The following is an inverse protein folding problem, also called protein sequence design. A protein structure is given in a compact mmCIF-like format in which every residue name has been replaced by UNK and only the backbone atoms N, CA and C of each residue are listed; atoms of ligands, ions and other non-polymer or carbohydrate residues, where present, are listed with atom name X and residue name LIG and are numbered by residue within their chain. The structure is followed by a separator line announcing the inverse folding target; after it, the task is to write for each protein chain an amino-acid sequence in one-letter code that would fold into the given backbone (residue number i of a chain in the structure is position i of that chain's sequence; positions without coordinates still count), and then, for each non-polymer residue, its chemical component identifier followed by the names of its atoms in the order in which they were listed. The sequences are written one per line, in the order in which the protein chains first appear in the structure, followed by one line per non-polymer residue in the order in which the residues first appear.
data_IF_612765915416
#
_entry.id   IF_612765915416
#
_cell.length_a   1.000
_cell.length_b   1.000
_cell.length_c   1.000
_cell.angle_alpha   90.00
_cell.angle_beta   90.00
_cell.angle_gamma   90.00
#
_symmetry.space_group_name_H-M   'P 1'
#
loop_
_entity.id
_entity.type
_entity.pdbx_description
1 polymer ?
#
# COMPACT_ATOMS: atom_id res chain seq x y z
N UNK A 1 14.78 -13.48 -12.84
CA UNK A 1 13.96 -13.59 -13.62
C UNK A 1 13.37 -12.51 -14.02
N UNK A 2 12.57 -11.84 -14.60
CA UNK A 2 11.37 -10.77 -14.42
C UNK A 2 10.18 -11.91 -14.58
N UNK A 3 9.72 -12.29 -14.04
CA UNK A 3 8.34 -12.65 -14.34
C UNK A 3 7.88 -12.39 -15.53
N UNK A 4 7.57 -13.34 -16.57
CA UNK A 4 7.09 -12.87 -17.73
C UNK A 4 5.71 -12.85 -17.65
N UNK A 5 4.69 -11.84 -18.01
CA UNK A 5 3.28 -11.43 -17.79
C UNK A 5 2.56 -12.36 -18.05
N UNK A 6 2.91 -13.68 -18.85
CA UNK A 6 2.14 -14.18 -19.50
C UNK A 6 1.76 -15.36 -18.23
N UNK A 7 2.61 -15.53 -17.16
CA UNK A 7 2.20 -16.36 -16.03
C UNK A 7 1.66 -15.73 -15.11
N UNK A 8 0.69 -15.10 -15.34
CA UNK A 8 -0.33 -14.28 -14.49
C UNK A 8 -1.62 -14.95 -14.54
N UNK A 9 -2.30 -15.37 -13.25
CA UNK A 9 -3.54 -15.41 -13.33
C UNK A 9 -4.30 -13.97 -13.65
N UNK A 10 -5.56 -14.12 -13.83
CA UNK A 10 -6.62 -12.86 -14.20
C UNK A 10 -6.16 -12.35 -13.00
N UNK A 11 -6.64 -12.73 -11.90
CA UNK A 11 -6.35 -12.02 -10.27
C UNK A 11 -5.25 -10.76 -10.33
N UNK A 12 -4.13 -11.85 -10.27
CA UNK A 12 -2.68 -11.26 -10.37
C UNK A 12 -2.21 -9.98 -11.44
N UNK A 13 -3.38 -10.59 -12.42
CA UNK A 13 -3.10 -9.33 -13.95
C UNK A 13 -4.04 -7.94 -13.11
N UNK A 14 -5.27 -8.15 -13.06
CA UNK A 14 -6.09 -6.99 -12.23
C UNK A 14 -5.65 -6.50 -11.22
N UNK A 15 -4.66 -6.79 -10.33
CA UNK A 15 -4.27 -6.18 -9.35
C UNK A 15 -2.66 -5.63 -9.79
N UNK A 16 -1.68 -5.86 -10.45
CA UNK A 16 -0.83 -5.44 -11.31
C UNK A 16 -1.09 -4.08 -12.08
N UNK A 17 -2.26 -3.71 -12.33
CA UNK A 17 -2.87 -2.98 -13.22
C UNK A 17 -3.70 -1.56 -12.26
N UNK A 18 -3.90 -2.21 -11.17
CA UNK A 18 -4.63 -1.23 -10.15
C UNK A 18 -3.88 -0.53 -9.23
N UNK A 19 -2.63 -1.61 -9.02
CA UNK A 19 -1.47 -1.46 -8.00
C UNK A 19 -0.36 0.03 -9.25
N UNK A 20 -0.05 -0.24 -10.60
CA UNK A 20 0.67 0.80 -11.18
C UNK A 20 -0.68 2.00 -11.19
N UNK A 21 -2.15 2.30 -11.26
CA UNK A 21 -2.77 3.32 -11.19
C UNK A 21 -2.51 4.03 -9.72
N UNK A 22 -2.27 3.41 -9.13
CA UNK A 22 -2.46 3.65 -7.47
C UNK A 22 -1.12 4.81 -7.65
N UNK A 23 0.36 3.77 -7.89
CA UNK A 23 1.51 4.50 -8.34
C UNK A 23 1.11 5.71 -8.71
N UNK A 24 0.88 5.90 -10.08
CA UNK A 24 0.59 6.98 -10.95
C UNK A 24 0.01 8.08 -10.28
N UNK A 25 -0.82 8.10 -9.96
CA UNK A 25 -1.80 8.83 -8.99
C UNK A 25 -0.45 9.31 -7.94
N UNK A 26 -0.29 8.71 -7.09
CA UNK A 26 0.76 8.92 -6.24
C UNK A 26 2.18 9.51 -6.55
N UNK A 27 2.60 9.59 -8.10
CA UNK A 27 3.83 10.20 -8.32
C UNK A 27 2.99 11.38 -8.69
N UNK A 28 1.77 11.86 -9.29
CA UNK A 28 1.17 13.06 -9.35
C UNK A 28 1.31 14.02 -8.05
N UNK A 29 0.75 13.42 -7.07
CA UNK A 29 0.56 13.74 -5.82
C UNK A 29 1.59 13.93 -5.27
N UNK A 30 2.52 13.84 -5.27
CA UNK A 30 3.89 13.77 -4.79
C UNK A 30 4.92 15.08 -5.63
N UNK A 31 4.71 14.86 -6.74
CA UNK A 31 5.14 16.48 -7.43
C UNK A 31 4.53 17.34 -7.00
N UNK A 32 2.91 17.46 -6.61
CA UNK A 32 2.39 18.61 -6.38
C UNK A 32 2.12 19.33 -5.59
N UNK A 33 2.82 18.36 -4.32
CA UNK A 33 2.91 18.59 -2.80
C UNK A 33 4.47 18.51 -2.06
N UNK A 34 5.42 18.58 -3.17
CA UNK A 34 6.81 18.20 -2.96
C UNK A 34 6.87 17.90 -1.58
N UNK A 35 5.88 16.32 -1.95
CA UNK A 35 6.73 15.16 -0.80
C UNK A 35 7.11 13.55 -1.55
N UNK A 36 7.42 12.75 -0.82
CA UNK A 36 8.15 11.48 -1.11
C UNK A 36 7.09 10.48 -2.00
N UNK A 37 6.88 10.45 -3.05
CA UNK A 37 6.03 9.51 -3.77
C UNK A 37 5.84 7.73 -3.26
N UNK A 38 6.61 7.62 -2.70
CA UNK A 38 6.82 6.46 -2.05
C UNK A 38 5.49 6.60 -0.51
N UNK A 39 5.86 7.25 0.03
CA UNK A 39 5.23 7.70 1.47
C UNK A 39 3.67 7.81 1.09
N UNK A 40 3.30 8.83 0.04
CA UNK A 40 1.57 9.37 -0.81
C UNK A 40 1.40 7.27 -1.25
N UNK A 41 2.11 7.13 -1.50
CA UNK A 41 1.32 5.52 -2.51
C UNK A 41 1.33 4.84 -0.78
N UNK A 42 1.88 4.53 0.00
CA UNK A 42 1.77 3.88 1.28
C UNK A 42 0.39 4.41 2.46
N UNK A 43 0.00 5.71 1.96
CA UNK A 43 -0.96 6.47 2.20
C UNK A 43 -2.37 6.29 1.53
N UNK A 44 -1.76 5.96 0.18
CA UNK A 44 -3.09 5.52 -0.63
C UNK A 44 -3.62 4.21 -0.52
N UNK A 45 -2.70 2.82 -0.24
CA UNK A 45 -3.16 1.82 -0.03
C UNK A 45 -3.38 1.86 1.39
N UNK A 46 -3.64 2.44 2.30
CA UNK A 46 -4.08 2.72 3.74
C UNK A 46 -5.41 2.92 3.73
N UNK A 47 -5.74 3.53 2.54
CA UNK A 47 -7.31 4.21 2.70
C UNK A 47 -8.11 3.27 2.03
N UNK A 48 -7.71 3.20 0.96
CA UNK A 48 -8.27 1.40 0.23
C UNK A 48 -8.45 0.42 1.30
N UNK A 49 -7.79 0.44 1.98
CA UNK A 49 -8.67 -0.24 3.13
C UNK A 49 -9.96 -0.10 4.13
N UNK A 50 -10.53 -0.77 4.27
CA UNK A 50 -11.98 -0.72 5.64
C UNK A 50 -10.93 -0.47 7.02
N UNK A 51 -11.64 0.21 7.27
CA UNK A 51 -11.25 0.62 8.79
C UNK A 51 -10.99 -0.41 9.60
N UNK A 52 -11.99 -1.66 9.48
CA UNK A 52 -11.38 -2.80 9.82
C UNK A 52 -10.24 -3.97 9.77
N UNK A 53 -9.84 -3.94 8.17
CA UNK A 53 -8.62 -4.67 8.03
C UNK A 53 -7.51 -3.52 8.51
N UNK A 54 -7.55 -1.86 8.27
CA UNK A 54 -6.60 -1.53 9.07
C UNK A 54 -5.86 -1.35 10.49
N UNK A 55 -7.25 -1.69 11.17
CA UNK A 55 -7.37 -2.11 12.66
C UNK A 55 -6.64 -3.68 12.93
N UNK A 56 -6.98 -4.48 11.78
CA UNK A 56 -6.40 -5.65 12.10
C UNK A 56 -4.85 -6.11 12.07
N UNK A 57 -4.39 -5.18 10.92
CA UNK A 57 -2.89 -4.53 10.64
C UNK A 57 -1.79 -4.09 11.96
N UNK A 58 -2.72 -2.99 12.26
CA UNK A 58 -2.46 -2.27 13.36
C UNK A 58 -2.53 -3.30 14.63
N UNK A 59 -3.42 -4.28 15.01
CA UNK A 59 -2.97 -5.35 15.55
C UNK A 59 -2.02 -6.03 15.63
N UNK A 60 -1.86 -6.65 14.16
CA UNK A 60 -1.03 -7.71 14.22
C UNK A 60 0.64 -7.24 14.08
N UNK A 61 0.73 -5.81 13.86
CA UNK A 61 2.06 -5.34 13.60
C UNK A 61 2.74 -4.05 14.63
N UNK A 62 1.51 -3.41 15.24
CA UNK A 62 1.76 -3.01 16.17
C UNK A 62 2.20 -3.26 17.41
N UNK A 63 2.69 -2.81 17.74
CA UNK A 63 3.29 -3.20 19.54
C UNK A 63 2.38 -2.67 20.50
N UNK A 64 1.00 -2.56 20.25
CA UNK A 64 0.13 -2.67 21.56
C UNK A 64 0.78 -3.11 22.12
N UNK A 65 1.10 -4.08 22.36
CA UNK A 65 1.84 -5.22 23.99
C UNK A 65 2.92 -4.89 24.40
N UNK A 66 3.48 -3.63 24.32
CA UNK A 66 4.80 -3.58 25.13
C UNK A 66 4.42 -2.36 26.26
N UNK A 67 3.15 -2.48 27.32
CA UNK A 67 3.53 -1.59 28.47
C UNK A 67 4.80 -1.18 28.30
N UNK A 68 5.04 0.20 28.49
CA UNK A 68 6.57 0.79 29.27
C UNK A 68 6.38 0.65 30.41
N UNK A 69 7.30 -0.33 30.81
CA UNK A 69 7.28 -0.59 32.41
C UNK A 69 8.10 0.61 32.59
N UNK A 70 8.09 1.81 33.58
CA UNK A 70 8.49 2.85 34.05
C UNK A 70 9.13 2.20 35.45
#
# INVERSE_FOLDING_TARGET
MPAQRDDLTPEQERWLVEDERVRSEARALAASLALDPHDVYRVLKQLERSPAERLRRGLAHGRLGRPQRR
#
